data_IF_352664453721
#
_entry.id   IF_352664453721
#
_cell.length_a   1.000
_cell.length_b   1.000
_cell.length_c   1.000
_cell.angle_alpha   90.00
_cell.angle_beta   90.00
_cell.angle_gamma   90.00
#
_symmetry.space_group_name_H-M   'P 1'
#
loop_
_entity.id
_entity.type
_entity.pdbx_description
1 polymer ?
#
# COMPACT_ATOMS: atom_id res chain seq x y z
N UNK A 1 2.10 -15.20 -6.63
CA UNK A 1 3.22 -13.98 -5.89
C UNK A 1 3.91 -13.04 -6.81
N UNK A 2 3.71 -11.86 -6.77
CA UNK A 2 4.12 -10.69 -7.35
C UNK A 2 5.77 -11.59 -7.85
N UNK A 3 6.07 -11.35 -8.89
CA UNK A 3 7.15 -11.90 -9.88
C UNK A 3 8.23 -11.04 -9.29
N UNK A 4 8.67 -10.70 -8.38
CA UNK A 4 9.91 -9.92 -7.97
C UNK A 4 9.46 -8.17 -8.21
N UNK A 5 7.94 -8.10 -8.61
CA UNK A 5 7.77 -6.85 -8.76
C UNK A 5 7.64 -5.82 -7.00
N UNK A 6 7.57 -4.74 -6.96
CA UNK A 6 7.88 -3.64 -5.80
C UNK A 6 6.51 -3.68 -5.57
N UNK A 7 5.95 -3.70 -4.47
CA UNK A 7 4.94 -3.63 -3.53
C UNK A 7 4.27 -2.42 -2.98
N UNK A 8 3.27 -1.77 -2.66
CA UNK A 8 2.89 -0.54 -1.67
C UNK A 8 1.77 -1.04 -1.52
N UNK A 9 1.51 -1.52 0.00
CA UNK A 9 0.47 -1.37 0.75
C UNK A 9 -0.41 0.18 1.32
N UNK A 10 -1.56 -0.14 1.14
CA UNK A 10 -2.02 1.18 1.85
C UNK A 10 -3.48 0.76 2.07
N UNK A 11 -3.53 1.95 3.04
CA UNK A 11 -5.32 1.66 3.76
C UNK A 11 -6.32 3.10 3.77
N UNK A 12 -6.68 3.55 5.29
CA UNK A 12 -6.80 4.98 4.95
C UNK A 12 -5.83 5.79 5.93
N UNK A 13 -5.06 5.07 7.01
CA UNK A 13 -4.43 5.92 7.81
C UNK A 13 -2.98 4.97 8.35
N UNK A 14 -2.54 3.85 7.37
CA UNK A 14 -1.50 3.20 7.28
C UNK A 14 -1.68 1.91 8.29
N UNK A 15 -2.47 1.77 9.23
CA UNK A 15 -2.42 1.04 10.66
C UNK A 15 -3.45 -0.15 9.80
N UNK A 16 -3.95 -0.78 8.51
CA UNK A 16 -4.38 -1.49 8.45
C UNK A 16 -3.38 -2.61 7.20
N UNK A 17 -2.74 -1.31 6.50
CA UNK A 17 -2.09 -1.64 5.42
C UNK A 17 -0.58 -2.29 6.40
N UNK A 18 -0.07 -1.89 7.14
CA UNK A 18 1.28 -2.13 8.26
C UNK A 18 0.64 -3.85 8.45
N UNK A 19 -0.59 -4.34 8.90
CA UNK A 19 -0.79 -5.81 9.06
C UNK A 19 -0.54 -6.55 7.40
N UNK A 20 -0.85 -6.05 6.29
CA UNK A 20 -0.68 -6.81 5.21
C UNK A 20 0.40 -6.73 4.54
N UNK A 21 1.66 -5.35 4.90
CA UNK A 21 3.01 -5.03 4.83
C UNK A 21 3.52 -6.20 5.73
N UNK A 22 3.89 -6.83 6.92
CA UNK A 22 4.00 -7.64 7.79
C UNK A 22 4.00 -9.27 7.16
N UNK A 23 2.52 -9.48 6.49
CA UNK A 23 2.71 -10.44 6.09
C UNK A 23 3.02 -10.83 5.13
N UNK A 24 3.19 -9.62 4.35
CA UNK A 24 3.96 -9.77 2.63
C UNK A 24 5.33 -9.96 3.32
N UNK A 25 6.10 -8.98 4.19
CA UNK A 25 7.46 -9.07 4.29
C UNK A 25 7.96 -9.68 4.78
N UNK A 26 7.80 -9.87 6.01
CA UNK A 26 7.78 -10.77 7.33
C UNK A 26 7.77 -12.41 7.35
N UNK A 27 6.61 -12.96 6.50
CA UNK A 27 5.86 -13.59 6.70
C UNK A 27 6.34 -14.75 5.22
N UNK A 28 6.07 -13.63 4.30
CA UNK A 28 6.52 -14.39 2.89
C UNK A 28 7.49 -13.72 2.28
N UNK A 29 8.34 -13.49 2.53
CA UNK A 29 9.57 -13.21 2.66
C UNK A 29 9.68 -12.18 1.08
N UNK A 30 8.56 -11.37 0.89
CA UNK A 30 8.98 -10.27 -0.06
C UNK A 30 9.49 -9.36 0.25
N UNK A 31 10.99 -9.03 -0.23
CA UNK A 31 11.92 -7.66 0.30
C UNK A 31 11.03 -6.34 -0.33
N UNK A 32 10.49 -6.19 -1.19
CA UNK A 32 10.68 -5.47 -2.23
C UNK A 32 8.75 -4.61 -1.66
N UNK A 33 8.50 -4.86 -0.45
CA UNK A 33 7.13 -4.14 0.21
C UNK A 33 7.16 -3.07 0.98
N UNK A 34 6.08 -1.95 0.74
CA UNK A 34 6.74 -0.84 1.82
C UNK A 34 4.91 -0.77 1.95
N UNK A 35 4.83 0.13 3.02
CA UNK A 35 3.90 0.62 3.59
C UNK A 35 3.51 2.15 3.34
N UNK A 36 2.34 2.30 2.55
CA UNK A 36 2.17 3.71 2.29
C UNK A 36 1.07 4.15 3.45
N UNK A 37 1.80 5.15 4.18
CA UNK A 37 1.30 5.10 5.92
C UNK A 37 0.31 6.06 5.53
N UNK A 38 1.00 7.59 4.67
CA UNK A 38 -0.52 8.61 4.40
C UNK A 38 -1.58 7.92 3.82
N UNK A 39 -1.52 6.86 3.40
CA UNK A 39 -2.51 6.35 2.79
C UNK A 39 -3.83 7.04 2.08
N UNK A 40 -4.87 6.63 2.41
CA UNK A 40 -6.21 7.36 1.57
C UNK A 40 -6.43 8.53 1.74
N UNK A 41 -6.17 9.15 3.20
CA UNK A 41 -6.00 10.39 3.79
C UNK A 41 -5.54 11.26 3.18
N UNK A 42 -3.97 10.37 2.97
CA UNK A 42 -3.42 11.82 2.20
C UNK A 42 -3.78 11.77 0.82
N UNK A 43 -3.58 10.54 -0.13
CA UNK A 43 -3.55 10.35 -1.33
C UNK A 43 -5.39 10.97 -1.85
N UNK A 44 -6.26 10.84 -1.04
CA UNK A 44 -7.71 11.31 -1.81
C UNK A 44 -7.68 13.11 -1.09
N UNK A 45 -6.80 13.48 -0.48
CA UNK A 45 -7.01 15.09 -0.40
C UNK A 45 -5.86 15.72 -1.22
N UNK A 46 -4.54 15.09 -1.89
CA UNK A 46 -3.53 15.70 -2.42
C UNK A 46 -4.35 16.09 -3.99
N UNK A 47 -4.43 17.56 -4.26
CA UNK A 47 -4.16 17.91 -5.68
C UNK A 47 -3.74 17.70 -6.95
N UNK A 48 -4.43 17.25 -7.94
CA UNK A 48 -4.00 16.69 -9.37
C UNK A 48 -2.85 16.02 -9.18
N UNK A 49 -3.66 14.68 -8.07
CA UNK A 49 -3.31 13.08 -8.64
C UNK A 49 -4.44 12.24 -9.20
N UNK A 50 -3.67 11.39 -9.85
CA UNK A 50 -4.55 10.55 -10.45
C UNK A 50 -5.91 9.65 -9.84
N UNK A 51 -6.76 9.23 -9.94
CA UNK A 51 -7.95 8.53 -8.89
C UNK A 51 -8.90 7.84 -9.73
N UNK A 52 -8.55 6.46 -9.94
CA UNK A 52 -9.66 5.57 -10.59
C UNK A 52 -10.97 5.16 -9.80
N UNK A 53 -11.92 5.11 -10.30
CA UNK A 53 -13.26 4.90 -9.92
C UNK A 53 -13.57 3.79 -10.75
N UNK A 54 -14.29 2.86 -10.14
CA UNK A 54 -15.21 1.72 -10.82
C UNK A 54 -16.40 2.53 -11.41
N UNK A 55 -16.55 2.11 -12.42
CA UNK A 55 -17.54 2.04 -13.36
C UNK A 55 -19.05 1.99 -13.32
#
# INVERSE_FOLDING_TARGET
VTDGADVIAYCRIGERSAHTWFVLHELLGQDSVKNYDGSWTEWGNMVNVPVEKDV
#
